data_IF_827068544016
#
_entry.id   IF_827068544016
#
_cell.length_a   1.000
_cell.length_b   1.000
_cell.length_c   1.000
_cell.angle_alpha   90.00
_cell.angle_beta   90.00
_cell.angle_gamma   90.00
#
_symmetry.space_group_name_H-M   'P 1'
#
loop_
_entity.id
_entity.type
_entity.pdbx_description
1 polymer ?
#
# COMPACT_ATOMS: atom_id res chain seq x y z
N UNK A 1 23.54 32.32 40.98
CA UNK A 1 23.45 31.08 40.50
C UNK A 1 22.32 30.68 39.68
N UNK A 2 20.79 30.99 40.09
CA UNK A 2 19.56 31.05 39.14
C UNK A 2 19.03 31.20 38.17
N UNK A 3 19.63 32.62 38.05
CA UNK A 3 19.68 33.15 36.30
C UNK A 3 20.69 32.15 35.37
N UNK A 4 21.39 31.84 35.86
CA UNK A 4 22.81 31.32 34.66
C UNK A 4 22.24 30.05 34.37
N UNK A 5 21.40 29.17 35.33
CA UNK A 5 21.04 28.52 34.46
C UNK A 5 19.78 28.12 33.66
N UNK A 6 19.27 29.05 33.96
CA UNK A 6 17.89 29.40 32.98
C UNK A 6 18.73 29.81 31.58
N UNK A 7 19.40 30.76 31.51
CA UNK A 7 20.38 30.86 30.53
C UNK A 7 21.14 29.68 29.55
N UNK A 8 21.68 28.99 30.13
CA UNK A 8 21.97 27.65 29.76
C UNK A 8 21.11 27.01 29.21
N UNK A 9 19.76 26.35 29.82
CA UNK A 9 18.90 25.88 29.52
C UNK A 9 18.07 26.52 28.12
N UNK A 10 17.85 27.55 27.85
CA UNK A 10 17.95 28.06 26.80
C UNK A 10 18.86 28.26 25.26
N UNK A 11 20.30 28.11 25.79
CA UNK A 11 21.46 27.62 24.87
C UNK A 11 20.61 26.41 24.47
N UNK A 12 20.56 25.34 24.88
CA UNK A 12 20.53 23.81 24.82
C UNK A 12 19.00 23.89 23.78
N UNK A 13 17.97 24.56 24.34
CA UNK A 13 16.67 24.97 23.63
C UNK A 13 16.95 25.41 22.00
N UNK A 14 18.30 26.02 21.91
CA UNK A 14 17.81 26.81 20.75
C UNK A 14 19.04 25.99 19.48
N UNK A 15 19.77 24.90 20.13
CA UNK A 15 20.27 24.39 19.23
C UNK A 15 19.26 23.52 17.92
N UNK A 16 18.33 23.07 18.42
CA UNK A 16 16.83 22.60 17.74
C UNK A 16 15.94 23.21 17.35
N UNK A 17 16.52 24.74 16.51
CA UNK A 17 16.03 25.02 15.71
C UNK A 17 15.72 24.67 14.41
N UNK A 18 14.97 23.39 13.72
CA UNK A 18 14.50 23.09 12.30
C UNK A 18 15.52 23.91 11.34
N UNK A 19 16.47 23.39 10.78
CA UNK A 19 17.08 24.03 9.35
C UNK A 19 16.16 23.30 8.29
N UNK A 20 15.02 23.81 8.38
CA UNK A 20 14.82 23.94 6.87
C UNK A 20 15.74 24.12 6.10
N UNK A 21 16.33 23.08 4.99
CA UNK A 21 17.07 23.56 4.65
C UNK A 21 17.02 24.52 3.21
N UNK A 22 17.22 25.75 3.31
CA UNK A 22 17.03 26.95 3.02
C UNK A 22 18.01 26.98 1.64
N UNK A 23 17.95 25.75 1.03
CA UNK A 23 18.32 25.57 0.10
C UNK A 23 17.59 24.98 -1.07
N UNK A 24 17.04 25.79 -2.05
CA UNK A 24 16.29 25.56 -2.67
C UNK A 24 16.67 24.25 -3.65
N UNK A 25 17.83 24.41 -4.47
CA UNK A 25 18.11 23.45 -5.27
C UNK A 25 18.85 22.33 -4.95
N UNK A 26 18.56 22.06 -3.61
CA UNK A 26 19.18 20.39 -3.06
C UNK A 26 17.22 20.27 -3.30
N UNK A 27 16.25 20.85 -2.46
CA UNK A 27 15.25 20.50 -2.44
C UNK A 27 14.30 20.05 -3.69
N UNK A 28 14.89 20.89 -4.63
CA UNK A 28 14.54 20.49 -6.20
C UNK A 28 15.09 19.34 -6.38
N UNK A 29 15.70 19.15 -6.79
CA UNK A 29 16.99 17.67 -7.29
C UNK A 29 16.42 16.62 -6.17
N UNK A 30 16.21 16.49 -4.78
CA UNK A 30 15.57 15.65 -3.99
C UNK A 30 13.87 15.66 -4.25
N UNK A 31 13.25 16.42 -4.58
CA UNK A 31 11.90 16.55 -5.10
C UNK A 31 11.63 15.82 -6.73
N UNK A 32 12.85 15.97 -7.20
CA UNK A 32 12.43 15.57 -8.85
C UNK A 32 12.66 14.03 -8.63
N UNK A 33 13.76 13.65 -7.92
CA UNK A 33 14.22 11.68 -7.72
C UNK A 33 13.06 11.28 -7.54
N UNK A 34 12.85 11.93 -6.38
CA UNK A 34 11.66 11.12 -5.58
C UNK A 34 10.45 10.97 -6.23
N UNK A 35 9.60 12.02 -6.81
CA UNK A 35 8.93 12.10 -7.67
C UNK A 35 9.03 11.02 -8.82
N UNK A 36 10.04 11.11 -9.60
CA UNK A 36 10.60 9.62 -10.55
C UNK A 36 10.49 8.40 -10.15
N UNK A 37 10.90 8.07 -8.63
CA UNK A 37 11.15 7.24 -8.12
C UNK A 37 9.78 6.61 -7.66
N UNK A 38 8.74 7.76 -7.22
CA UNK A 38 7.05 7.22 -7.10
C UNK A 38 6.55 6.93 -8.11
N UNK A 39 6.81 7.06 -9.25
CA UNK A 39 6.03 7.00 -10.88
C UNK A 39 6.29 5.53 -10.71
N UNK A 40 7.93 5.76 -10.62
CA UNK A 40 8.67 3.82 -10.73
C UNK A 40 7.47 2.89 -10.49
N UNK A 41 7.35 3.10 -8.75
CA UNK A 41 6.70 2.25 -8.07
C UNK A 41 5.22 1.96 -8.35
N UNK A 42 4.59 3.54 -9.00
CA UNK A 42 3.06 2.97 -9.41
C UNK A 42 3.17 2.60 -10.46
N UNK A 43 3.91 2.40 -11.36
CA UNK A 43 3.97 1.52 -12.52
C UNK A 43 4.27 -0.14 -12.21
N UNK A 44 4.77 -0.05 -11.42
CA UNK A 44 4.89 -1.64 -10.97
C UNK A 44 3.26 -2.55 -10.51
N UNK A 45 3.32 -3.05 -11.85
CA UNK A 45 2.09 -3.99 -11.76
C UNK A 45 2.08 -5.17 -10.57
N UNK A 46 0.94 -4.94 -9.72
CA UNK A 46 1.43 -5.84 -8.23
C UNK A 46 1.61 -7.16 -9.26
N UNK A 47 2.37 -7.70 -8.83
CA UNK A 47 2.23 -9.26 -9.08
C UNK A 47 0.89 -10.10 -9.55
N UNK A 48 1.02 -10.66 -10.20
CA UNK A 48 -0.25 -11.49 -10.66
C UNK A 48 -0.47 -12.41 -9.33
N UNK A 49 -1.93 -13.07 -8.57
CA UNK A 49 -1.68 -13.81 -7.72
C UNK A 49 -1.25 -15.00 -8.51
N UNK A 50 -0.69 -16.03 -7.07
CA UNK A 50 0.22 -16.98 -8.12
C UNK A 50 -0.61 -17.97 -8.40
N UNK A 51 -1.91 -18.36 -8.08
CA UNK A 51 -2.93 -19.03 -8.31
C UNK A 51 -4.50 -18.44 -8.85
N UNK A 52 -5.15 -18.76 -9.83
CA UNK A 52 -6.48 -18.38 -10.05
C UNK A 52 -7.19 -19.45 -9.26
N UNK A 53 -6.80 -20.50 -8.64
CA UNK A 53 -8.19 -21.69 -8.55
C UNK A 53 -8.38 -21.23 -7.11
N UNK A 54 -9.85 -21.21 -7.11
CA UNK A 54 -10.89 -21.37 -6.00
C UNK A 54 -10.54 -22.41 -4.69
N UNK A 55 -9.85 -21.79 -3.71
CA UNK A 55 -9.20 -22.34 -1.93
C UNK A 55 -10.40 -23.11 -1.90
N UNK A 56 -11.50 -23.03 -1.86
CA UNK A 56 -13.01 -23.82 -1.30
C UNK A 56 -13.23 -24.72 -2.39
N UNK A 57 -12.64 -25.47 -3.66
CA UNK A 57 -13.08 -26.42 -3.98
C UNK A 57 -11.59 -26.72 -4.76
N UNK A 58 -10.45 -26.62 -4.42
CA UNK A 58 -9.55 -26.78 -5.39
C UNK A 58 -8.83 -26.64 -6.90
N UNK A 59 -10.38 -25.44 -7.39
CA UNK A 59 -10.18 -25.08 -8.42
C UNK A 59 -11.10 -26.25 -9.87
N UNK A 60 -12.04 -26.79 -8.56
CA UNK A 60 -12.88 -28.17 -9.32
C UNK A 60 -14.17 -27.79 -9.54
N UNK A 61 -14.37 -26.97 -9.13
CA UNK A 61 -16.23 -25.81 -9.19
C UNK A 61 -16.89 -26.69 -8.29
N UNK A 62 -16.70 -27.91 -7.45
CA UNK A 62 -17.56 -28.75 -7.10
C UNK A 62 -16.82 -29.05 -5.38
N UNK A 63 -17.70 -29.36 -4.64
CA UNK A 63 -17.56 -29.75 -3.22
C UNK A 63 -17.90 -31.43 -2.91
N UNK A 64 -17.72 -32.43 -2.54
CA UNK A 64 -18.14 -33.67 -2.08
C UNK A 64 -17.31 -34.65 -2.17
N UNK A 65 -17.39 -36.05 -1.57
CA UNK A 65 -16.78 -36.50 -1.19
C UNK A 65 -16.98 -38.01 -2.15
N UNK A 66 -17.17 -37.22 -3.58
CA UNK A 66 -17.69 -38.22 -5.13
C UNK A 66 -19.14 -38.61 -4.57
N UNK A 67 -19.88 -38.82 -3.73
CA UNK A 67 -21.15 -39.44 -3.34
C UNK A 67 -21.93 -38.47 -3.21
N UNK A 68 -21.65 -37.41 -2.50
CA UNK A 68 -22.65 -36.04 -2.65
C UNK A 68 -21.68 -34.97 -3.19
N UNK A 69 -22.26 -34.44 -4.54
CA UNK A 69 -21.35 -33.51 -4.83
C UNK A 69 -22.50 -32.04 -5.38
N UNK A 70 -22.03 -31.43 -4.42
CA UNK A 70 -22.72 -30.03 -4.92
C UNK A 70 -21.95 -29.02 -5.34
N UNK A 71 -22.47 -27.95 -5.87
CA UNK A 71 -21.65 -27.01 -6.99
C UNK A 71 -20.95 -26.18 -5.65
N UNK A 72 -19.67 -25.34 -5.84
CA UNK A 72 -19.01 -24.62 -4.97
C UNK A 72 -19.90 -23.29 -4.84
N UNK A 73 -20.68 -22.90 -4.03
CA UNK A 73 -20.93 -22.08 -3.42
C UNK A 73 -20.34 -20.80 -3.25
N UNK A 74 -18.63 -20.63 -3.51
CA UNK A 74 -17.98 -19.69 -2.99
C UNK A 74 -17.52 -18.99 -4.63
N UNK A 75 -17.34 -20.20 -5.33
CA UNK A 75 -16.88 -19.99 -6.96
C UNK A 75 -18.09 -19.90 -8.04
N UNK A 76 -19.11 -20.65 -7.55
CA UNK A 76 -20.65 -20.55 -8.20
C UNK A 76 -20.40 -22.00 -9.03
N UNK A 77 -19.17 -22.53 -9.14
CA UNK A 77 -18.76 -23.48 -10.24
C UNK A 77 -18.11 -23.22 -11.21
N UNK A 78 -17.42 -21.85 -11.08
CA UNK A 78 -16.24 -21.48 -11.81
C UNK A 78 -14.82 -22.32 -11.65
N UNK A 79 -14.87 -22.61 -10.57
CA UNK A 79 -13.03 -23.21 -9.55
C UNK A 79 -12.20 -22.32 -9.91
N UNK A 80 -12.67 -20.72 -9.91
CA UNK A 80 -11.79 -19.79 -9.62
C UNK A 80 -11.94 -18.40 -8.61
N UNK A 81 -10.78 -18.34 -8.09
CA UNK A 81 -10.91 -16.96 -7.52
C UNK A 81 -11.62 -15.87 -8.05
N UNK A 82 -12.57 -15.13 -7.46
CA UNK A 82 -12.92 -13.38 -8.20
C UNK A 82 -11.94 -12.89 -8.06
N UNK A 83 -11.25 -12.56 -10.06
CA UNK A 83 -10.40 -11.46 -10.76
C UNK A 83 -11.15 -10.35 -9.65
N UNK A 84 -10.30 -9.71 -8.69
CA UNK A 84 -10.06 -8.04 -8.17
C UNK A 84 -9.62 -7.60 -9.49
N UNK A 85 -10.44 -7.12 -10.48
CA UNK A 85 -10.84 -6.02 -11.28
C UNK A 85 -10.38 -4.94 -10.67
N UNK A 86 -9.41 -4.60 -11.51
CA UNK A 86 -9.31 -2.39 -10.93
C UNK A 86 -10.05 -1.96 -12.10
N UNK A 87 -11.18 -1.24 -11.36
CA UNK A 87 -12.26 -0.79 -12.15
C UNK A 87 -11.54 0.63 -12.42
N UNK A 88 -11.50 0.60 -13.51
CA UNK A 88 -11.11 2.27 -14.47
C UNK A 88 -11.92 2.99 -13.94
N UNK A 89 -12.12 3.62 -13.20
CA UNK A 89 -12.55 4.65 -12.41
C UNK A 89 -12.18 5.15 -11.01
N UNK A 90 -11.65 6.48 -11.27
CA UNK A 90 -10.93 7.31 -10.20
C UNK A 90 -12.07 6.87 -8.43
N UNK A 91 -10.88 6.58 -7.83
CA UNK A 91 -11.54 6.34 -6.57
C UNK A 91 -11.28 7.08 -5.54
N UNK A 92 -12.26 7.95 -5.95
CA UNK A 92 -12.23 9.61 -5.36
C UNK A 92 -12.89 9.38 -3.50
N UNK A 93 -12.93 8.55 -2.99
CA UNK A 93 -12.86 7.74 -1.90
C UNK A 93 -12.27 7.29 -1.19
N UNK A 94 -10.83 7.08 -1.40
CA UNK A 94 -9.59 6.27 -0.63
C UNK A 94 -10.32 4.60 -0.11
N UNK A 95 -11.27 4.53 -0.48
CA UNK A 95 -11.27 3.10 0.17
C UNK A 95 -11.81 1.96 -0.92
N UNK A 96 -10.78 0.73 -1.03
CA UNK A 96 -10.94 -0.57 -1.90
C UNK A 96 -11.84 -0.84 -0.81
N UNK A 97 -12.99 -1.44 -0.93
CA UNK A 97 -14.45 -2.45 -0.43
C UNK A 97 -13.40 -4.13 -0.71
N UNK A 98 -13.15 -4.55 0.45
CA UNK A 98 -13.27 -5.82 -0.05
C UNK A 98 -13.79 -6.64 -0.82
#
# INVERSE_FOLDING_TARGET
MRLSRILLLAFVAGCVNATAVDRPDIVADLACETARMAVQLGQQMTPAPASDKCDNCDGTGKIGDGRIVMTCPVCKGTGKKAKSVLVTGTCTTGACKP
#
